data_IF_306819964752
#
_entry.id   IF_306819964752
#
_cell.length_a   1.000
_cell.length_b   1.000
_cell.length_c   1.000
_cell.angle_alpha   90.00
_cell.angle_beta   90.00
_cell.angle_gamma   90.00
#
_symmetry.space_group_name_H-M   'P 1'
#
loop_
_entity.id
_entity.type
_entity.pdbx_description
1 polymer ?
#
# COMPACT_ATOMS: atom_id res chain seq x y z
N UNK A 1 23.05 -39.54 12.79
CA UNK A 1 21.96 -38.52 11.71
C UNK A 1 21.62 -37.85 13.04
N UNK A 2 22.08 -36.88 13.00
CA UNK A 2 21.77 -35.70 13.88
C UNK A 2 20.61 -34.41 13.77
N UNK A 3 19.44 -34.52 14.08
CA UNK A 3 18.51 -33.53 13.59
C UNK A 3 19.34 -32.26 14.59
N UNK A 4 19.35 -31.11 13.70
CA UNK A 4 19.56 -30.17 14.48
C UNK A 4 18.51 -29.04 14.56
N UNK A 5 18.53 -28.94 15.80
CA UNK A 5 16.98 -28.32 16.43
C UNK A 5 17.62 -26.85 15.59
N UNK A 6 17.13 -25.97 15.11
CA UNK A 6 17.09 -24.36 15.07
C UNK A 6 16.42 -23.98 16.43
N UNK A 7 17.43 -23.87 17.03
CA UNK A 7 17.05 -23.01 18.27
C UNK A 7 16.75 -21.32 17.88
N UNK A 8 15.57 -20.80 17.90
CA UNK A 8 15.43 -19.25 17.97
C UNK A 8 15.59 -19.00 18.73
N UNK A 9 17.02 -18.30 18.92
CA UNK A 9 17.06 -17.60 20.37
C UNK A 9 16.60 -16.04 20.08
N UNK A 10 15.77 -15.42 21.19
CA UNK A 10 15.24 -14.48 21.62
C UNK A 10 16.08 -13.58 21.46
N UNK A 11 16.49 -12.82 20.56
CA UNK A 11 16.58 -11.45 20.16
C UNK A 11 16.02 -10.63 20.19
N UNK A 12 15.51 -9.79 21.47
CA UNK A 12 15.31 -8.77 21.85
C UNK A 12 15.70 -7.97 21.41
N UNK A 13 14.88 -7.57 19.94
CA UNK A 13 15.26 -6.47 19.45
C UNK A 13 14.17 -5.28 19.64
N UNK A 14 15.23 -4.17 20.87
CA UNK A 14 14.58 -3.11 20.69
C UNK A 14 14.35 -2.23 19.28
N UNK A 15 12.90 -2.90 19.29
CA UNK A 15 12.60 -2.07 17.63
C UNK A 15 12.07 -0.59 17.99
N UNK A 16 12.71 0.30 17.27
CA UNK A 16 13.22 1.50 17.53
C UNK A 16 11.54 1.45 16.75
N UNK A 17 10.39 1.90 17.51
CA UNK A 17 9.00 2.58 16.91
C UNK A 17 8.65 2.63 15.68
N UNK A 18 9.52 3.74 14.67
CA UNK A 18 9.37 4.00 13.55
C UNK A 18 9.69 3.26 12.29
N UNK A 19 9.69 2.18 12.06
CA UNK A 19 10.05 1.49 10.67
C UNK A 19 8.97 2.21 9.54
N UNK A 20 9.80 2.78 8.64
CA UNK A 20 9.37 2.97 7.60
C UNK A 20 9.76 2.33 6.57
N UNK A 21 8.51 2.08 5.60
CA UNK A 21 9.05 1.10 4.59
C UNK A 21 8.75 1.85 3.10
N UNK A 22 9.92 2.72 2.44
CA UNK A 22 9.78 2.91 1.49
C UNK A 22 8.77 4.21 1.61
N UNK A 23 9.31 5.40 2.47
CA UNK A 23 8.78 6.46 3.07
C UNK A 23 7.38 6.48 3.85
N UNK A 24 6.27 5.48 3.71
CA UNK A 24 5.71 4.84 4.30
C UNK A 24 6.36 4.58 6.02
N UNK A 25 5.09 5.57 6.78
CA UNK A 25 4.84 5.10 8.25
C UNK A 25 4.26 4.14 8.57
N UNK A 26 4.81 2.69 9.26
CA UNK A 26 3.63 2.28 9.13
C UNK A 26 2.42 2.29 10.52
N UNK A 27 3.70 2.80 11.25
CA UNK A 27 2.24 3.25 12.73
C UNK A 27 1.38 4.08 11.90
N UNK A 28 1.56 4.92 11.13
CA UNK A 28 0.54 6.15 10.72
C UNK A 28 -0.07 5.46 9.94
N UNK A 29 0.26 4.35 9.48
CA UNK A 29 -0.89 3.32 8.62
C UNK A 29 -2.13 2.90 9.35
N UNK A 30 -1.56 2.36 10.04
CA UNK A 30 -1.95 1.17 11.39
C UNK A 30 -3.45 2.09 11.40
N UNK A 31 -2.81 3.75 12.03
CA UNK A 31 -3.84 4.60 12.16
C UNK A 31 -4.66 4.88 11.30
N UNK A 32 -4.54 5.08 10.45
CA UNK A 32 -5.42 5.65 9.11
C UNK A 32 -6.52 4.29 9.41
N UNK A 33 -6.02 3.35 8.66
CA UNK A 33 -6.83 1.74 8.71
C UNK A 33 -7.79 2.09 9.86
N UNK A 34 -7.36 2.25 11.27
CA UNK A 34 -8.12 1.92 12.08
C UNK A 34 -9.27 2.68 11.90
N UNK A 35 -9.25 4.21 11.34
CA UNK A 35 -9.98 4.86 11.66
C UNK A 35 -10.41 5.28 10.26
N UNK A 36 -10.22 4.55 9.62
CA UNK A 36 -11.28 4.10 7.90
C UNK A 36 -12.04 3.16 8.00
N UNK A 37 -11.82 2.18 9.19
CA UNK A 37 -12.86 0.80 9.71
C UNK A 37 -13.49 1.45 10.85
N UNK A 38 -13.25 2.52 11.37
CA UNK A 38 -14.26 3.17 11.95
C UNK A 38 -15.43 3.74 11.06
N UNK A 39 -15.03 4.61 10.16
CA UNK A 39 -16.15 5.25 9.62
C UNK A 39 -16.75 4.67 8.50
N UNK A 40 -16.28 3.11 8.79
CA UNK A 40 -17.09 2.14 7.52
C UNK A 40 -17.90 1.27 8.42
N UNK A 41 -17.84 1.45 9.86
CA UNK A 41 -19.19 0.82 10.67
C UNK A 41 -19.81 1.16 10.50
N UNK A 42 -20.46 2.51 10.24
CA UNK A 42 -21.16 3.16 9.89
C UNK A 42 -22.13 3.53 8.70
N UNK A 43 -21.47 2.78 7.43
CA UNK A 43 -21.12 2.98 6.13
C UNK A 43 -21.35 1.52 5.32
N UNK A 44 -21.98 0.58 5.47
CA UNK A 44 -21.77 -0.77 4.67
C UNK A 44 -21.31 -0.78 3.07
N UNK A 45 -21.53 0.19 2.27
CA UNK A 45 -21.12 0.03 0.99
C UNK A 45 -20.13 0.52 0.36
N UNK A 46 -18.93 1.19 1.07
CA UNK A 46 -17.69 1.42 0.92
C UNK A 46 -17.14 0.42 0.36
N UNK A 47 -16.56 -0.24 -0.23
CA UNK A 47 -15.45 -1.06 -1.05
C UNK A 47 -14.02 -0.46 -0.98
N UNK A 48 -13.91 1.17 -1.05
CA UNK A 48 -12.55 1.08 -1.55
C UNK A 48 -12.54 2.61 -0.36
N UNK A 49 -11.37 2.58 0.21
CA UNK A 49 -11.38 3.86 1.29
C UNK A 49 -10.00 4.52 1.22
N UNK A 50 -9.91 5.64 0.36
CA UNK A 50 -8.16 6.51 0.56
C UNK A 50 -7.64 6.59 2.01
N UNK A 51 -6.62 6.46 2.45
CA UNK A 51 -5.91 6.58 3.73
C UNK A 51 -4.86 7.34 3.63
N UNK A 52 -3.99 7.74 2.36
CA UNK A 52 -2.98 8.73 2.43
C UNK A 52 -3.20 9.31 0.86
N UNK A 53 -2.41 10.41 0.29
CA UNK A 53 -2.71 10.34 -1.32
C UNK A 53 -1.05 11.53 -1.33
N UNK A 54 -0.16 11.41 -2.13
CA UNK A 54 1.05 11.95 -2.31
C UNK A 54 0.72 12.96 -3.73
N UNK A 55 0.79 13.76 -2.68
CA UNK A 55 0.39 15.23 -4.25
C UNK A 55 1.89 15.36 -4.77
N UNK A 56 1.82 14.77 -6.24
CA UNK A 56 2.71 15.12 -7.11
C UNK A 56 2.32 14.90 -8.60
N UNK A 57 2.88 15.79 -9.57
CA UNK A 57 2.52 15.65 -10.69
C UNK A 57 3.70 15.10 -11.42
N UNK A 58 4.79 15.00 -10.23
CA UNK A 58 6.05 14.17 -11.28
C UNK A 58 6.77 13.05 -10.39
N UNK A 59 7.36 12.13 -11.80
CA UNK A 59 7.66 11.14 -10.81
C UNK A 59 8.84 11.26 -9.90
N UNK A 60 9.98 11.78 -10.04
CA UNK A 60 11.15 12.17 -9.38
C UNK A 60 10.31 12.58 -7.79
N UNK A 61 9.19 13.33 -7.57
CA UNK A 61 8.82 13.85 -6.39
C UNK A 61 8.10 12.56 -5.67
N UNK A 62 7.50 11.62 -6.52
CA UNK A 62 6.71 10.19 -5.84
C UNK A 62 8.30 9.35 -5.25
N UNK A 63 9.36 8.98 -6.80
CA UNK A 63 9.94 8.23 -6.13
C UNK A 63 10.99 8.49 -5.00
N UNK A 64 11.10 10.23 -4.55
CA UNK A 64 11.68 10.95 -2.95
C UNK A 64 10.60 10.68 -1.78
N UNK A 65 9.65 11.15 -2.33
CA UNK A 65 8.43 11.12 -0.93
C UNK A 65 8.45 9.54 -0.50
N UNK A 66 8.53 8.41 -1.49
CA UNK A 66 8.89 7.30 -0.64
C UNK A 66 9.64 6.55 -1.43
N UNK A 67 10.52 7.17 -0.95
CA UNK A 67 12.13 6.70 -0.72
C UNK A 67 12.89 5.60 -2.36
N UNK A 68 12.26 5.39 -3.47
CA UNK A 68 11.33 4.12 -4.11
C UNK A 68 13.29 4.11 -4.93
N UNK A 69 14.37 4.88 -4.42
CA UNK A 69 15.53 4.41 -5.25
C UNK A 69 16.21 3.31 -5.88
N UNK A 70 15.59 2.40 -5.63
CA UNK A 70 15.94 0.79 -6.82
C UNK A 70 15.34 0.96 -7.87
N UNK A 71 14.58 1.95 -8.35
CA UNK A 71 13.77 2.28 -9.44
C UNK A 71 15.07 2.36 -10.63
N UNK A 72 14.95 1.58 -11.53
CA UNK A 72 16.73 1.61 -11.93
C UNK A 72 16.03 2.12 -13.90
N UNK A 73 14.51 1.78 -14.15
CA UNK A 73 13.81 2.62 -15.36
C UNK A 73 12.81 4.04 -14.70
N UNK A 74 13.11 5.31 -15.21
CA UNK A 74 12.48 6.12 -14.75
C UNK A 74 10.93 6.22 -15.60
N UNK A 75 10.15 5.45 -15.68
CA UNK A 75 9.26 5.23 -16.21
C UNK A 75 7.72 4.78 -15.25
N UNK A 76 6.76 5.76 -15.90
CA UNK A 76 5.21 5.41 -15.12
C UNK A 76 5.20 4.16 -14.88
N UNK A 77 5.55 2.99 -15.58
CA UNK A 77 5.16 1.39 -15.56
C UNK A 77 6.13 1.19 -14.30
N UNK A 78 7.62 1.18 -14.25
CA UNK A 78 8.26 0.29 -13.52
C UNK A 78 8.11 1.68 -12.21
N UNK A 79 7.68 2.61 -12.14
CA UNK A 79 7.19 2.90 -10.73
C UNK A 79 6.12 2.64 -10.27
N UNK A 80 4.77 1.92 -11.35
CA UNK A 80 3.30 1.04 -10.65
C UNK A 80 4.29 0.05 -10.02
N UNK A 81 4.79 -0.68 -10.75
CA UNK A 81 5.32 -2.16 -10.50
C UNK A 81 5.73 -2.32 -9.58
N UNK A 82 6.58 -0.64 -8.79
CA UNK A 82 7.03 -0.75 -7.44
C UNK A 82 6.19 -0.43 -6.48
N UNK A 83 5.12 0.22 -6.86
CA UNK A 83 4.08 0.77 -6.08
C UNK A 83 3.06 -0.58 -6.09
N UNK A 84 3.16 -1.65 -6.36
CA UNK A 84 2.56 -2.66 -6.54
C UNK A 84 3.33 -3.64 -5.47
N UNK A 85 4.33 -4.22 -5.63
CA UNK A 85 5.35 -4.47 -4.65
C UNK A 85 5.21 -3.88 -3.63
N UNK A 86 4.74 -2.73 -3.60
CA UNK A 86 5.30 -1.31 -1.98
C UNK A 86 4.06 -2.03 -1.35
N UNK A 87 3.05 -1.88 -2.00
CA UNK A 87 1.17 -2.41 -1.43
C UNK A 87 1.17 -3.70 -0.83
N UNK A 88 1.54 -4.75 -2.03
CA UNK A 88 1.84 -6.27 -1.16
C UNK A 88 2.75 -5.91 -0.15
N UNK A 89 3.61 -5.28 0.16
CA UNK A 89 4.23 -5.59 1.49
C UNK A 89 3.68 -4.98 3.00
N UNK A 90 3.38 -3.86 2.09
CA UNK A 90 2.47 -2.95 3.49
C UNK A 90 1.40 -3.79 3.73
N UNK A 91 0.73 -4.66 2.51
CA UNK A 91 -1.07 -5.55 2.35
C UNK A 91 -0.41 -6.44 4.36
N UNK A 92 0.91 -7.47 3.60
CA UNK A 92 0.47 -7.97 4.38
C UNK A 92 1.03 -8.14 5.73
N UNK A 93 2.44 -6.86 6.06
CA UNK A 93 2.56 -6.29 7.43
C UNK A 93 1.46 -5.55 8.20
N UNK A 94 -0.03 -5.19 7.45
CA UNK A 94 -0.92 -4.83 8.27
C UNK A 94 -1.63 -5.70 8.21
N UNK A 95 -2.04 -7.11 7.55
CA UNK A 95 -2.56 -7.93 7.45
C UNK A 95 -4.25 -7.02 7.15
N UNK A 96 -4.03 -6.28 5.68
CA UNK A 96 -5.10 -5.18 5.12
C UNK A 96 -5.11 -5.76 3.98
N UNK A 97 -6.09 -5.62 3.03
CA UNK A 97 -5.63 -5.60 1.24
C UNK A 97 -5.71 -4.00 1.29
N UNK A 98 -4.42 -3.58 1.01
CA UNK A 98 -4.13 -2.20 0.46
C UNK A 98 -3.28 -1.78 -0.95
N UNK A 99 -3.81 -0.86 -1.79
CA UNK A 99 -3.66 -0.52 -2.84
C UNK A 99 -3.18 0.82 -3.13
N UNK A 100 -2.28 0.53 -4.49
CA UNK A 100 -2.04 2.12 -4.91
C UNK A 100 -2.81 2.56 -6.21
N UNK A 101 -3.89 4.01 -6.50
CA UNK A 101 -4.14 4.03 -7.66
C UNK A 101 -4.16 6.05 -7.55
N UNK A 102 -4.54 6.29 -8.91
CA UNK A 102 -4.94 7.93 -9.05
C UNK A 102 -6.29 7.88 -8.29
N UNK A 103 -6.02 9.34 -7.86
CA UNK A 103 -7.16 9.68 -7.54
C UNK A 103 -8.25 10.62 -8.40
N UNK A 104 -9.33 11.13 -8.42
CA UNK A 104 -9.62 12.00 -9.28
C UNK A 104 -9.25 12.99 -9.50
N UNK A 105 -8.04 13.98 -9.05
CA UNK A 105 -7.28 14.82 -9.11
C UNK A 105 -6.21 14.16 -10.14
N UNK A 106 -5.84 13.02 -9.84
CA UNK A 106 -4.33 12.38 -10.48
C UNK A 106 -3.49 12.26 -10.08
N UNK A 107 -3.60 12.34 -8.59
CA UNK A 107 -2.65 11.80 -7.36
C UNK A 107 -1.83 10.90 -7.25
N UNK A 108 -1.23 10.06 -6.51
CA UNK A 108 -1.13 8.93 -6.16
C UNK A 108 -1.98 8.56 -4.81
N UNK A 109 -2.93 7.71 -4.53
CA UNK A 109 -3.51 7.27 -3.65
C UNK A 109 -3.59 6.12 -3.35
N UNK A 110 -3.14 5.91 -1.95
CA UNK A 110 -3.05 4.82 -0.74
C UNK A 110 -4.22 4.27 -0.64
N UNK A 111 -5.07 3.09 -0.61
CA UNK A 111 -6.43 2.76 -0.27
C UNK A 111 -6.46 1.49 0.10
N UNK A 112 -7.39 1.57 0.90
CA UNK A 112 -8.04 0.35 1.69
C UNK A 112 -9.21 -0.01 0.86
N UNK A 113 -8.57 -1.25 0.70
CA UNK A 113 -10.07 -2.69 -0.45
C UNK A 113 -10.95 -2.89 1.36
N UNK A 114 -11.94 -2.68 0.84
CA UNK A 114 -13.12 -3.58 2.63
C UNK A 114 -14.00 -3.98 1.61
N UNK A 115 -14.23 -5.24 2.18
CA UNK A 115 -15.22 -6.03 1.01
C UNK A 115 -14.65 -6.44 -0.23
N UNK A 116 -13.61 -6.81 -0.30
CA UNK A 116 -12.96 -7.55 -1.29
C UNK A 116 -13.32 -8.92 -1.56
N UNK A 117 -14.73 -9.69 -2.38
CA UNK A 117 -15.25 -10.40 -2.70
C UNK A 117 -14.04 -11.75 -2.68
N UNK A 118 -14.30 -12.48 -1.91
CA UNK A 118 -13.25 -14.12 -1.81
C UNK A 118 -12.55 -14.47 -3.22
N UNK A 119 -11.88 -14.72 -3.90
CA UNK A 119 -11.28 -15.13 -4.92
C UNK A 119 -12.61 -15.03 -6.04
N UNK A 120 -13.27 -14.16 -6.83
CA UNK A 120 -13.26 -14.07 -7.92
C UNK A 120 -13.34 -13.15 -8.60
N UNK A 121 -12.89 -13.45 -10.01
CA UNK A 121 -12.23 -12.43 -10.99
C UNK A 121 -12.68 -11.41 -11.01
N UNK A 122 -12.05 -9.87 -10.23
CA UNK A 122 -11.96 -8.66 -9.94
C UNK A 122 -11.69 -8.19 -11.63
N UNK A 123 -12.71 -8.01 -12.80
CA UNK A 123 -12.58 -7.85 -13.86
C UNK A 123 -12.68 -6.23 -13.37
N UNK A 124 -11.71 -5.55 -13.52
CA UNK A 124 -12.01 -3.90 -13.69
C UNK A 124 -12.45 -3.31 -15.17
N UNK A 125 -13.44 -3.24 -15.34
CA UNK A 125 -14.14 -2.68 -16.20
C UNK A 125 -13.61 -1.14 -16.25
N UNK A 126 -12.99 -0.74 -15.79
CA UNK A 126 -12.48 0.47 -16.48
C UNK A 126 -12.77 1.44 -17.86
N UNK A 127 -13.93 1.89 -17.99
CA UNK A 127 -14.42 2.30 -18.53
C UNK A 127 -13.23 3.20 -18.96
N UNK A 128 -12.09 2.83 -19.91
CA UNK A 128 -11.75 4.04 -20.88
C UNK A 128 -12.84 4.77 -21.96
N UNK A 129 -12.70 6.13 -21.10
CA UNK A 129 -13.75 7.37 -21.62
C UNK A 129 -12.29 7.87 -22.69
N UNK A 130 -11.81 7.35 -23.02
CA UNK A 130 -11.16 8.06 -24.59
C UNK A 130 -11.91 8.88 -25.45
N UNK A 131 -12.22 10.53 -25.09
CA UNK A 131 -12.31 11.12 -25.64
C UNK A 131 -12.05 12.69 -24.98
N UNK A 132 -11.13 13.58 -25.18
CA UNK A 132 -10.30 13.78 -26.41
C UNK A 132 -9.37 14.96 -26.37
#
# INVERSE_FOLDING_TARGET
MDISIIKFQKGVLTMSSDVKIYGICLERLKYQIKNARQRLKDNEHVSIELLESYNTRDMEDIIDILELYDIEERTFDALWNKLEELAYTVSVLTTETLLFDLTEEGHIGLYLMVNAPVAGEVHINLTTSRHA
#
